data_IF_529567731540
#
_entry.id   IF_529567731540
#
_cell.length_a   1.000
_cell.length_b   1.000
_cell.length_c   1.000
_cell.angle_alpha   90.00
_cell.angle_beta   90.00
_cell.angle_gamma   90.00
#
_symmetry.space_group_name_H-M   'P 1'
#
loop_
_entity.id
_entity.type
_entity.pdbx_description
1 polymer ?
#
# COMPACT_ATOMS: atom_id res chain seq x y z
N UNK A 1 12.81 -14.92 14.15
CA UNK A 1 11.65 -13.76 13.39
C UNK A 1 11.18 -14.59 12.36
N UNK A 2 9.73 -14.47 12.16
CA UNK A 2 9.18 -14.77 11.46
C UNK A 2 8.96 -14.48 9.73
N UNK A 3 9.14 -15.15 8.73
CA UNK A 3 9.12 -14.68 6.99
C UNK A 3 8.56 -13.42 6.71
N UNK A 4 7.59 -12.92 7.97
CA UNK A 4 7.08 -11.57 8.01
C UNK A 4 8.04 -10.54 7.72
N UNK A 5 8.88 -10.46 8.83
CA UNK A 5 9.94 -9.26 8.39
C UNK A 5 10.78 -9.05 7.42
N UNK A 6 11.19 -9.83 6.51
CA UNK A 6 11.96 -10.18 5.36
C UNK A 6 10.76 -9.56 4.21
N UNK A 7 9.71 -9.23 4.49
CA UNK A 7 8.83 -8.95 3.28
C UNK A 7 8.51 -7.53 3.50
N UNK A 8 8.07 -7.52 4.78
CA UNK A 8 8.06 -6.40 5.29
C UNK A 8 9.38 -4.96 4.77
N UNK A 9 10.56 -5.52 5.33
CA UNK A 9 11.86 -4.63 4.81
C UNK A 9 11.74 -4.38 3.34
N UNK A 10 11.42 -5.76 2.79
CA UNK A 10 11.48 -5.03 0.97
C UNK A 10 10.46 -4.16 0.78
N UNK A 11 9.26 -4.29 1.03
CA UNK A 11 8.60 -3.14 0.68
C UNK A 11 9.05 -2.10 1.13
N UNK A 12 9.25 -1.67 2.27
CA UNK A 12 9.31 -0.30 2.86
C UNK A 12 10.64 0.37 2.58
N UNK A 13 11.52 -0.82 1.91
CA UNK A 13 12.84 -0.14 1.03
C UNK A 13 12.01 0.38 -0.39
N UNK A 14 11.41 -0.57 -0.99
CA UNK A 14 10.91 -0.29 -2.27
C UNK A 14 10.11 1.21 -2.09
N UNK A 15 9.04 1.53 -1.36
CA UNK A 15 8.85 3.07 -0.94
C UNK A 15 10.08 3.77 -0.56
N UNK A 16 11.13 3.34 -0.31
CA UNK A 16 12.02 4.70 0.37
C UNK A 16 12.61 5.32 -1.34
N UNK A 17 12.91 4.00 -2.17
CA UNK A 17 13.17 4.48 -3.21
C UNK A 17 12.25 5.26 -4.15
N UNK A 18 10.90 4.99 -3.90
CA UNK A 18 9.98 5.43 -4.91
C UNK A 18 9.70 6.98 -4.38
N UNK A 19 10.25 7.48 -3.26
CA UNK A 19 10.15 8.81 -2.97
C UNK A 19 10.98 9.49 -3.26
N UNK A 20 12.54 8.89 -3.08
CA UNK A 20 13.68 9.33 -3.14
C UNK A 20 13.71 9.92 -4.75
N UNK A 21 13.01 8.65 -5.58
CA UNK A 21 13.10 9.12 -7.53
C UNK A 21 11.56 10.10 -7.70
N UNK A 22 11.46 10.72 -6.30
CA UNK A 22 9.86 11.73 -7.21
C UNK A 22 8.18 10.93 -7.49
N UNK A 23 8.24 9.76 -7.42
CA UNK A 23 7.27 8.54 -7.78
C UNK A 23 5.93 8.77 -6.60
N UNK A 24 6.58 9.38 -5.63
CA UNK A 24 5.86 8.80 -4.43
C UNK A 24 5.60 10.02 -3.31
N UNK A 25 4.81 10.65 -2.45
CA UNK A 25 4.56 11.97 -2.26
C UNK A 25 5.81 11.99 -0.79
N UNK A 26 6.67 12.64 -0.59
CA UNK A 26 7.77 13.02 0.30
C UNK A 26 7.53 13.92 1.85
N UNK A 27 5.87 13.92 1.49
CA UNK A 27 5.78 15.02 2.81
C UNK A 27 5.11 13.66 3.97
N UNK A 28 5.18 12.70 3.93
CA UNK A 28 4.41 11.30 4.51
C UNK A 28 5.76 10.68 4.74
N UNK A 29 5.39 9.46 6.32
CA UNK A 29 6.43 8.80 6.53
C UNK A 29 6.14 7.74 5.53
N UNK A 30 7.65 6.58 5.32
CA UNK A 30 7.64 5.75 4.46
C UNK A 30 6.66 4.50 5.07
N UNK A 31 7.07 4.73 6.49
CA UNK A 31 6.33 3.46 7.30
C UNK A 31 4.65 3.86 6.96
N UNK A 32 4.06 4.52 7.13
CA UNK A 32 2.74 5.54 6.97
C UNK A 32 2.31 5.32 5.27
N UNK A 33 3.42 5.36 4.70
CA UNK A 33 2.87 4.55 3.16
C UNK A 33 2.79 3.15 2.54
N UNK A 34 4.03 2.84 3.73
CA UNK A 34 3.89 1.01 3.78
C UNK A 34 2.90 0.28 4.39
N UNK A 35 2.09 1.00 5.45
CA UNK A 35 0.93 0.11 6.04
C UNK A 35 -0.16 0.22 4.93
N UNK A 36 -0.19 1.64 4.37
CA UNK A 36 -1.55 2.10 3.41
C UNK A 36 -1.41 1.37 2.17
N UNK A 37 -0.55 0.36 1.86
CA UNK A 37 -0.44 -0.55 0.67
C UNK A 37 -0.70 -1.64 1.35
N UNK A 38 -0.36 -1.82 2.52
CA UNK A 38 -0.41 -3.49 3.17
C UNK A 38 -1.52 -3.57 3.64
N UNK A 39 -1.62 -2.78 4.23
CA UNK A 39 -3.08 -2.73 5.40
C UNK A 39 -3.99 -3.20 4.67
N UNK A 40 -4.53 -2.99 3.86
CA UNK A 40 -5.79 -3.20 3.17
C UNK A 40 -6.06 -5.13 3.08
N UNK A 41 -4.76 -5.09 2.68
CA UNK A 41 -4.65 -7.54 1.77
C UNK A 41 -4.24 -7.39 3.90
N UNK A 42 -3.61 -7.15 5.01
CA UNK A 42 -3.80 -7.32 6.09
C UNK A 42 -5.82 -8.01 6.61
N UNK A 43 -5.85 -6.42 6.32
CA UNK A 43 -7.75 -6.27 6.66
C UNK A 43 -8.00 -7.76 5.87
N UNK A 44 -8.69 -8.19 4.72
CA UNK A 44 -9.14 -8.92 3.98
C UNK A 44 -8.27 -10.50 4.14
N UNK A 45 -7.38 -10.35 4.53
CA UNK A 45 -6.62 -12.22 4.99
C UNK A 45 -6.44 -12.44 6.64
N UNK A 46 -6.94 -11.60 7.06
CA UNK A 46 -6.55 -11.84 8.75
C UNK A 46 -8.33 -11.58 9.20
N UNK A 47 -8.82 -10.50 9.17
CA UNK A 47 -9.90 -9.65 10.05
C UNK A 47 -11.35 -9.77 9.46
N UNK A 48 -10.94 -10.54 7.94
CA UNK A 48 -12.17 -10.96 6.98
C UNK A 48 -12.09 -11.87 6.24
N UNK A 49 -11.91 -13.37 6.88
CA UNK A 49 -11.53 -14.40 6.11
C UNK A 49 -12.38 -14.54 5.01
N UNK A 50 -13.43 -14.67 4.83
CA UNK A 50 -14.61 -14.67 3.99
C UNK A 50 -14.70 -13.05 2.64
N UNK A 51 -13.63 -12.49 2.73
CA UNK A 51 -13.65 -11.47 1.92
C UNK A 51 -12.69 -11.62 0.55
N UNK A 52 -13.25 -11.63 -0.67
CA UNK A 52 -12.92 -12.16 -1.89
C UNK A 52 -11.30 -11.11 -1.93
N UNK A 53 -10.44 -12.13 -2.41
CA UNK A 53 -9.15 -11.96 -3.17
C UNK A 53 -8.62 -11.93 -4.39
N UNK A 54 -9.38 -11.21 -5.38
CA UNK A 54 -8.84 -11.35 -6.66
C UNK A 54 -8.01 -11.25 -7.00
N UNK A 55 -6.70 -11.61 -8.11
CA UNK A 55 -5.84 -11.59 -8.23
C UNK A 55 -5.40 -10.11 -8.55
N UNK A 56 -6.15 -9.25 -8.98
CA UNK A 56 -5.91 -7.51 -9.63
C UNK A 56 -5.75 -6.76 -8.35
N UNK A 57 -6.35 -7.43 -6.95
CA UNK A 57 -6.52 -6.64 -5.27
C UNK A 57 -5.22 -5.82 -5.05
N UNK A 58 -3.87 -5.99 -5.25
CA UNK A 58 -3.20 -5.48 -5.16
C UNK A 58 -2.83 -4.07 -5.80
N UNK A 59 -3.04 -4.57 -7.50
CA UNK A 59 -2.94 -3.26 -8.63
C UNK A 59 -4.26 -2.11 -8.57
N UNK A 60 -5.16 -2.59 -7.95
CA UNK A 60 -6.46 -1.88 -7.70
C UNK A 60 -5.88 -1.12 -6.19
N UNK A 61 -5.78 -1.84 -4.65
CA UNK A 61 -4.93 -1.21 -4.17
C UNK A 61 -4.21 -0.03 -4.29
N UNK A 62 -2.70 -0.01 -4.65
CA UNK A 62 -1.67 0.56 -5.40
C UNK A 62 -2.32 1.53 -6.21
N UNK A 63 -3.58 1.57 -7.83
CA UNK A 63 -3.76 2.75 -8.21
C UNK A 63 -4.77 3.57 -7.43
N UNK A 64 -5.05 2.91 -6.97
CA UNK A 64 -6.06 3.93 -5.79
C UNK A 64 -5.56 4.71 -5.03
N UNK A 65 -4.86 4.33 -3.80
CA UNK A 65 -3.88 5.26 -3.76
C UNK A 65 -3.19 6.34 -4.11
N UNK A 66 -3.03 6.11 -5.37
CA UNK A 66 -2.03 6.82 -5.88
C UNK A 66 -2.43 7.75 -6.85
N UNK A 67 -4.13 7.64 -6.81
CA UNK A 67 -4.95 8.58 -7.34
C UNK A 67 -5.20 9.60 -6.15
N UNK A 68 -4.71 9.29 -5.11
CA UNK A 68 -4.92 10.03 -3.66
C UNK A 68 -6.56 9.36 -3.61
N UNK A 69 -7.15 8.40 -4.27
CA UNK A 69 -8.26 7.89 -4.13
C UNK A 69 -9.63 8.98 -4.31
N UNK A 70 -9.27 9.96 -5.29
CA UNK A 70 -10.16 10.97 -5.74
C UNK A 70 -11.49 10.59 -6.27
N UNK A 71 -12.03 11.18 -6.32
CA UNK A 71 -12.21 12.22 -7.24
C UNK A 71 -12.85 13.67 -6.38
N UNK A 72 -11.61 14.85 -6.46
CA UNK A 72 -11.99 15.84 -6.16
C UNK A 72 -12.88 17.05 -6.98
N UNK A 73 -13.80 17.88 -6.33
CA UNK A 73 -15.17 18.37 -6.95
C UNK A 73 -14.88 18.58 -8.40
N UNK A 74 -16.50 18.53 -8.98
CA UNK A 74 -17.28 18.56 -10.33
C UNK A 74 -17.11 20.27 -9.98
N UNK A 75 -16.54 21.11 -11.43
CA UNK A 75 -16.42 22.50 -10.99
C UNK A 75 -17.94 23.15 -10.76
#
# INVERSE_FOLDING_TARGET
GSVIAPRRLAMVEAVRRAVAAGELRDDLDVELIDDLFVGPMLVRTVHRPDAPLPDDLADRIITALLQGLAPAARV
#
